data_IF_707603328101
#
_entry.id   IF_707603328101
#
_cell.length_a   1.000
_cell.length_b   1.000
_cell.length_c   1.000
_cell.angle_alpha   90.00
_cell.angle_beta   90.00
_cell.angle_gamma   90.00
#
_symmetry.space_group_name_H-M   'P 1'
#
loop_
_entity.id
_entity.type
_entity.pdbx_description
1 polymer ?
#
# COMPACT_ATOMS: atom_id res chain seq x y z
N UNK A 1 -0.87 59.40 5.93
CA UNK A 1 -1.10 58.07 5.43
C UNK A 1 -0.14 57.03 5.70
N UNK A 2 -0.35 56.24 6.86
CA UNK A 2 1.19 55.62 6.88
C UNK A 2 0.66 54.11 7.01
N UNK A 3 1.31 53.54 6.00
CA UNK A 3 1.81 52.01 5.12
C UNK A 3 2.24 51.39 6.52
N UNK A 4 1.21 50.66 7.02
CA UNK A 4 2.20 49.74 7.81
C UNK A 4 2.31 48.20 7.16
N UNK A 5 3.16 48.23 6.70
CA UNK A 5 3.77 46.56 6.35
C UNK A 5 3.61 45.66 7.43
N UNK A 6 2.70 44.80 7.28
CA UNK A 6 2.76 44.11 8.27
C UNK A 6 3.46 43.11 7.59
N UNK A 7 4.47 42.84 7.93
CA UNK A 7 5.50 41.54 8.18
C UNK A 7 5.03 40.56 8.61
N UNK A 8 4.46 40.01 8.36
CA UNK A 8 4.16 38.45 8.29
C UNK A 8 5.56 37.54 8.56
N UNK A 9 5.74 37.32 10.09
CA UNK A 9 6.71 36.30 10.52
C UNK A 9 5.78 34.95 9.97
N UNK A 10 6.41 34.67 9.37
CA UNK A 10 6.42 33.31 8.81
C UNK A 10 6.87 32.45 9.93
N UNK A 11 6.61 31.83 11.13
CA UNK A 11 7.37 31.22 11.73
C UNK A 11 8.41 30.38 10.91
N UNK A 12 9.53 30.28 11.22
CA UNK A 12 10.55 29.55 10.90
C UNK A 12 10.25 28.44 11.40
N UNK A 13 9.95 27.24 10.55
CA UNK A 13 9.58 26.28 11.40
C UNK A 13 10.55 25.44 12.43
N UNK A 14 10.87 25.29 13.43
CA UNK A 14 11.93 24.46 13.44
C UNK A 14 12.10 23.01 13.08
N UNK A 15 13.05 22.81 12.11
CA UNK A 15 12.64 21.27 11.74
C UNK A 15 13.04 20.51 12.60
N UNK A 16 12.23 19.17 12.87
CA UNK A 16 12.12 18.75 14.42
C UNK A 16 13.71 18.26 14.68
N UNK A 17 13.74 19.31 15.46
CA UNK A 17 15.22 18.57 16.39
C UNK A 17 14.60 17.59 17.73
N UNK A 18 15.55 16.75 17.12
CA UNK A 18 14.85 15.29 17.72
C UNK A 18 16.50 14.93 19.48
N UNK A 19 16.08 14.47 20.38
CA UNK A 19 17.28 14.32 21.17
C UNK A 19 18.21 13.00 20.75
N UNK A 20 17.62 12.03 20.21
CA UNK A 20 17.99 10.97 19.75
C UNK A 20 17.15 10.78 18.20
N UNK A 21 17.75 10.38 17.17
CA UNK A 21 17.43 9.90 15.56
C UNK A 21 16.27 8.85 15.89
N UNK A 22 16.85 7.97 17.20
CA UNK A 22 15.86 7.30 17.37
C UNK A 22 14.39 7.22 17.67
N UNK A 23 13.85 8.60 18.13
CA UNK A 23 13.04 8.94 18.41
C UNK A 23 11.47 9.21 17.34
N UNK A 24 11.95 9.11 16.31
CA UNK A 24 11.70 9.58 15.06
C UNK A 24 10.99 8.08 14.44
N UNK A 25 9.69 7.70 14.73
CA UNK A 25 9.26 6.63 14.66
C UNK A 25 8.45 6.30 13.47
N UNK A 26 8.51 7.34 12.02
CA UNK A 26 8.40 7.46 10.75
C UNK A 26 9.41 7.93 9.73
N UNK A 27 9.53 7.48 8.63
CA UNK A 27 10.60 7.86 7.68
C UNK A 27 10.44 9.67 7.42
N UNK A 28 9.20 9.42 7.65
CA UNK A 28 9.21 11.28 6.99
C UNK A 28 9.69 12.27 8.02
N UNK A 29 9.46 11.75 9.27
CA UNK A 29 9.76 13.06 10.49
C UNK A 29 11.13 12.48 10.76
N UNK A 30 11.87 11.06 9.96
CA UNK A 30 13.16 11.15 10.17
C UNK A 30 14.28 11.72 9.22
N UNK A 31 13.20 11.77 7.92
CA UNK A 31 13.87 11.96 6.75
C UNK A 31 14.14 13.81 7.16
N UNK A 32 13.76 14.52 7.85
CA UNK A 32 13.60 16.21 8.58
C UNK A 32 13.97 16.39 9.81
N UNK A 33 14.05 15.18 10.69
CA UNK A 33 14.92 15.34 11.76
C UNK A 33 16.43 15.19 11.94
N UNK A 34 17.09 16.00 12.88
CA UNK A 34 18.33 15.86 13.05
C UNK A 34 18.88 16.03 14.46
N UNK A 35 20.13 15.92 14.94
CA UNK A 35 20.27 15.97 16.31
C UNK A 35 21.70 16.36 16.46
N UNK A 36 21.53 17.09 17.55
CA UNK A 36 23.35 17.68 17.68
C UNK A 36 24.43 16.77 18.58
N UNK A 37 25.18 16.30 18.33
CA UNK A 37 26.06 15.19 18.97
C UNK A 37 27.31 16.08 18.34
N UNK A 38 28.14 16.40 19.81
CA UNK A 38 29.60 17.80 20.17
C UNK A 38 29.37 18.72 19.95
N UNK A 39 27.82 19.30 19.39
CA UNK A 39 27.51 20.54 18.80
C UNK A 39 27.81 20.59 17.09
N UNK A 40 28.18 19.99 16.60
CA UNK A 40 27.73 19.69 15.26
C UNK A 40 26.64 19.01 14.95
N UNK A 41 25.51 19.73 14.11
CA UNK A 41 24.21 18.64 13.35
C UNK A 41 24.30 18.02 12.49
N UNK A 42 23.88 16.81 13.06
CA UNK A 42 23.77 15.44 12.30
C UNK A 42 22.41 15.47 11.96
N UNK A 43 22.29 15.21 10.44
CA UNK A 43 21.00 14.73 10.19
C UNK A 43 20.84 13.35 10.03
N UNK A 44 19.49 13.00 11.04
CA UNK A 44 18.74 11.53 10.77
C UNK A 44 19.02 10.84 9.67
N UNK A 45 19.11 9.76 9.58
CA UNK A 45 18.64 8.86 8.50
C UNK A 45 18.25 7.59 8.99
N UNK A 46 16.65 7.72 7.80
CA UNK A 46 16.21 6.34 7.71
C UNK A 46 16.76 5.06 7.12
N UNK A 47 16.59 3.53 8.34
CA UNK A 47 17.53 2.99 7.28
C UNK A 47 16.35 1.62 6.73
N UNK A 48 16.14 1.48 5.53
CA UNK A 48 14.72 1.40 4.97
C UNK A 48 14.66 -0.19 5.19
N UNK A 49 15.89 -1.22 5.04
CA UNK A 49 16.13 -2.41 5.89
C UNK A 49 15.30 -2.51 7.00
N UNK A 50 15.67 -1.87 7.97
CA UNK A 50 15.31 -2.37 9.87
C UNK A 50 14.47 -1.18 10.09
N UNK A 51 13.77 -0.41 9.10
CA UNK A 51 12.73 0.55 9.58
C UNK A 51 13.03 1.28 10.82
N UNK A 52 13.99 1.63 10.69
CA UNK A 52 14.56 2.49 12.15
C UNK A 52 15.36 3.71 11.73
N UNK A 53 14.61 5.02 12.74
CA UNK A 53 15.66 6.37 12.56
C UNK A 53 16.68 6.05 12.99
N UNK A 54 17.90 5.99 12.55
CA UNK A 54 19.62 6.18 13.30
C UNK A 54 20.19 6.86 12.85
N UNK A 55 21.23 6.78 13.44
CA UNK A 55 22.55 8.14 13.02
C UNK A 55 22.83 8.24 12.09
N UNK A 56 24.09 8.86 11.52
CA UNK A 56 24.67 9.11 10.10
C UNK A 56 25.15 7.67 10.33
N UNK A 57 26.13 7.28 10.82
CA UNK A 57 27.07 5.83 11.00
C UNK A 57 25.92 4.67 11.24
N UNK A 58 24.80 4.51 11.66
CA UNK A 58 24.40 3.45 11.95
C UNK A 58 23.28 1.99 10.92
N UNK A 59 23.00 2.58 10.00
CA UNK A 59 22.60 2.18 8.99
C UNK A 59 23.68 1.49 7.97
N UNK A 60 22.67 -0.24 8.27
CA UNK A 60 23.56 -1.01 7.33
C UNK A 60 24.96 -0.59 6.34
N UNK A 61 25.65 -1.00 5.78
CA UNK A 61 26.25 -0.97 4.47
C UNK A 61 25.72 -1.59 3.35
N UNK A 62 25.62 -0.07 2.19
CA UNK A 62 25.15 -1.43 0.66
C UNK A 62 23.45 -1.51 0.84
N UNK A 63 22.81 -1.00 1.80
CA UNK A 63 21.65 -0.12 2.06
C UNK A 63 20.85 0.44 1.47
N UNK A 64 19.93 0.99 1.38
CA UNK A 64 19.30 2.15 0.99
C UNK A 64 18.36 2.96 2.15
N UNK A 65 19.18 3.89 2.02
CA UNK A 65 18.96 5.32 3.10
C UNK A 65 18.39 5.95 2.56
N UNK A 66 17.61 7.07 3.48
CA UNK A 66 16.56 8.29 3.37
C UNK A 66 16.90 9.13 4.14
N UNK A 67 17.20 10.71 4.10
CA UNK A 67 17.39 11.55 4.80
C UNK A 67 17.55 13.02 3.58
N UNK A 68 17.28 13.68 4.73
CA UNK A 68 16.28 15.45 4.19
C UNK A 68 14.93 15.26 3.47
N UNK A 69 14.51 14.58 2.57
CA UNK A 69 13.72 14.46 1.84
C UNK A 69 12.61 13.39 2.03
N UNK A 70 11.56 13.91 2.83
CA UNK A 70 10.37 12.67 3.38
C UNK A 70 9.41 11.72 1.94
N UNK A 71 9.45 12.91 0.57
CA UNK A 71 8.97 12.15 -0.96
C UNK A 71 9.98 10.54 -0.93
N UNK A 72 11.23 10.38 -0.38
CA UNK A 72 12.00 9.41 -0.79
C UNK A 72 11.72 8.23 0.61
N UNK A 73 10.91 8.42 1.49
CA UNK A 73 10.25 6.93 2.32
C UNK A 73 9.09 6.17 1.30
N UNK A 74 9.68 5.28 1.70
CA UNK A 74 8.30 3.83 0.99
C UNK A 74 6.69 4.47 1.36
N UNK A 75 6.36 4.81 0.53
CA UNK A 75 4.65 4.73 0.67
C UNK A 75 3.99 3.43 -0.01
N UNK A 76 2.94 3.53 1.21
CA UNK A 76 2.27 1.87 1.53
C UNK A 76 0.54 2.69 0.81
N UNK A 77 0.64 1.96 0.06
CA UNK A 77 -0.94 2.44 -0.88
C UNK A 77 -1.54 0.40 0.05
N UNK A 78 -3.46 1.41 0.15
CA UNK A 78 -3.64 0.01 1.14
C UNK A 78 -5.25 0.06 0.82
N UNK A 79 -6.38 -0.69 0.43
CA UNK A 79 -7.64 -0.31 0.43
C UNK A 79 -8.40 -1.85 0.73
N UNK A 80 -9.35 -1.48 1.31
CA UNK A 80 -10.29 -3.05 1.60
C UNK A 80 -12.11 -2.60 0.69
N UNK A 81 -12.39 -3.24 -0.29
CA UNK A 81 -13.15 -3.42 -0.85
C UNK A 81 -13.23 -2.32 -2.10
N UNK A 82 -14.00 -1.68 -2.19
CA UNK A 82 -14.41 -0.52 -3.17
C UNK A 82 -12.97 0.36 -2.90
N UNK A 83 -12.56 0.29 -1.36
CA UNK A 83 -11.19 1.39 -0.94
C UNK A 83 -10.02 1.03 -1.63
N UNK A 84 -9.91 -0.89 -2.39
CA UNK A 84 -9.30 -1.35 -3.08
C UNK A 84 -8.40 -0.96 -4.72
N UNK A 85 -9.87 -0.69 -4.96
CA UNK A 85 -9.66 -0.14 -6.42
C UNK A 85 -9.27 0.82 -6.32
N UNK A 86 -10.02 1.88 -5.72
CA UNK A 86 -9.18 3.38 -5.84
C UNK A 86 -7.27 3.35 -5.18
N UNK A 87 -7.06 2.88 -4.09
CA UNK A 87 -5.82 2.20 -3.71
C UNK A 87 -4.68 2.41 -5.08
N UNK A 88 -5.39 1.04 -5.80
CA UNK A 88 -4.74 0.59 -7.22
C UNK A 88 -4.77 2.14 -8.14
N UNK A 89 -5.92 2.94 -8.18
CA UNK A 89 -5.95 3.33 -8.88
C UNK A 89 -4.89 4.93 -8.71
N UNK A 90 -5.08 5.33 -7.14
CA UNK A 90 -4.33 6.28 -6.50
C UNK A 90 -2.36 5.71 -6.73
N UNK A 91 -1.95 4.60 -6.70
CA UNK A 91 -0.73 3.33 -6.68
C UNK A 91 -0.44 3.89 -8.08
N UNK A 92 -1.19 3.83 -8.85
CA UNK A 92 -1.04 3.76 -10.79
C UNK A 92 -0.60 5.44 -10.87
N UNK A 93 -1.39 6.10 -10.48
CA UNK A 93 -1.46 7.90 -10.79
C UNK A 93 -0.26 8.39 -10.04
N UNK A 94 0.06 7.89 -9.10
CA UNK A 94 1.29 8.65 -7.89
C UNK A 94 2.52 7.92 -8.76
N UNK A 95 2.63 6.43 -9.12
CA UNK A 95 4.19 5.77 -9.81
C UNK A 95 3.84 6.39 -11.76
N UNK A 96 2.97 6.88 -12.02
CA UNK A 96 2.86 7.49 -13.87
C UNK A 96 3.16 8.55 -13.64
N UNK A 97 2.69 9.65 -13.13
CA UNK A 97 2.91 11.37 -12.87
C UNK A 97 4.32 11.33 -11.92
N UNK A 98 4.97 10.53 -12.37
CA UNK A 98 6.52 10.54 -11.38
C UNK A 98 6.78 11.33 -10.00
N UNK A 99 5.59 11.25 -8.90
CA UNK A 99 5.11 11.81 -8.10
C UNK A 99 5.70 10.97 -6.62
N UNK A 100 5.76 9.68 -6.95
CA UNK A 100 6.69 9.02 -5.85
C UNK A 100 7.72 8.52 -6.60
N UNK A 101 8.85 7.77 -6.21
CA UNK A 101 9.51 6.90 -7.06
C UNK A 101 9.25 5.21 -7.11
N UNK A 102 8.68 4.73 -7.90
CA UNK A 102 8.03 3.61 -8.49
C UNK A 102 8.58 2.45 -7.47
N UNK A 103 9.69 2.38 -7.41
CA UNK A 103 10.72 1.05 -6.51
C UNK A 103 10.09 1.34 -4.75
N UNK A 104 9.71 2.38 -4.77
CA UNK A 104 9.13 2.88 -3.06
C UNK A 104 7.92 2.69 -2.83
N UNK A 105 7.12 2.34 -4.00
CA UNK A 105 5.18 2.15 -3.87
C UNK A 105 5.36 0.86 -3.26
N UNK A 106 4.24 0.24 -2.79
CA UNK A 106 3.64 -0.86 -2.03
C UNK A 106 2.13 -1.04 -1.73
N UNK A 107 1.91 -1.75 -2.71
CA UNK A 107 0.57 -1.99 -3.08
C UNK A 107 -0.01 -3.50 -2.52
N UNK A 108 -0.86 -3.14 -1.42
CA UNK A 108 -1.70 -4.36 -1.11
C UNK A 108 -3.00 -3.86 -0.58
N UNK A 109 -4.22 -4.90 -1.74
CA UNK A 109 -5.20 -4.89 -1.15
C UNK A 109 -6.18 -5.60 -0.58
N UNK A 110 -7.59 -5.48 0.16
CA UNK A 110 -8.14 -6.48 0.54
C UNK A 110 -9.64 -6.42 -0.28
N UNK A 111 -10.27 -7.66 -0.90
CA UNK A 111 -11.18 -7.88 -1.50
C UNK A 111 -11.90 -6.82 -2.73
N UNK A 112 -10.78 -6.43 -3.78
CA UNK A 112 -10.53 -5.11 -4.27
C UNK A 112 -11.23 -6.32 -5.57
N UNK A 113 -12.24 -5.48 -5.83
CA UNK A 113 -13.04 -5.69 -6.95
C UNK A 113 -12.06 -5.06 -8.30
N UNK A 114 -12.88 -6.08 -9.31
CA UNK A 114 -12.04 -5.43 -10.67
C UNK A 114 -12.14 -3.74 -11.28
N UNK A 115 -11.00 -2.91 -11.21
CA UNK A 115 -11.29 -1.97 -11.34
C UNK A 115 -11.20 -0.87 -12.86
N UNK A 116 -10.33 -2.07 -13.73
CA UNK A 116 -9.94 -1.20 -15.05
C UNK A 116 -9.88 -2.35 -16.21
N UNK A 117 -9.53 -2.15 -16.96
CA UNK A 117 -9.65 -2.92 -18.41
C UNK A 117 -8.05 -3.91 -18.47
N UNK A 118 -7.21 -4.73 -19.00
CA UNK A 118 -6.60 -5.22 -19.59
C UNK A 118 -5.38 -3.84 -19.58
N UNK A 119 -5.60 -3.04 -20.49
CA UNK A 119 -4.74 -1.89 -20.24
C UNK A 119 -4.09 -1.15 -19.22
N UNK A 120 -5.01 -1.13 -17.79
CA UNK A 120 -5.45 -0.81 -16.61
C UNK A 120 -4.22 -1.84 -16.07
N UNK A 121 -4.39 -3.01 -15.92
CA UNK A 121 -4.12 -3.89 -15.60
C UNK A 121 -2.56 -4.01 -16.01
N UNK A 122 -2.00 -3.81 -17.46
CA UNK A 122 -0.79 -3.46 -17.72
C UNK A 122 -0.06 -2.44 -17.38
N UNK A 123 -0.98 -1.39 -17.43
CA UNK A 123 -0.12 -0.06 -16.17
C UNK A 123 0.15 -0.35 -15.05
N UNK A 124 -0.49 -0.86 -14.40
CA UNK A 124 -0.37 -1.50 -12.83
C UNK A 124 1.01 -2.62 -12.57
N UNK A 125 0.82 -3.26 -13.19
CA UNK A 125 2.15 -4.21 -13.19
C UNK A 125 3.47 -3.65 -13.64
N UNK A 126 3.39 -2.75 -14.89
CA UNK A 126 4.61 -2.11 -15.35
C UNK A 126 5.04 -0.91 -14.34
N UNK A 127 3.80 -0.13 -13.77
CA UNK A 127 5.03 0.70 -12.77
C UNK A 127 4.75 0.64 -11.57
N UNK A 128 4.13 -0.78 -10.67
CA UNK A 128 4.29 -0.96 -9.48
C UNK A 128 4.76 -2.42 -9.21
N UNK A 129 5.97 -2.52 -8.93
CA UNK A 129 6.79 -3.92 -8.76
C UNK A 129 6.32 -4.87 -7.07
N UNK A 130 6.09 -4.25 -6.15
CA UNK A 130 5.60 -4.76 -5.06
C UNK A 130 3.89 -4.33 -4.90
N UNK A 131 2.37 -5.61 -5.64
CA UNK A 131 1.38 -5.44 -5.62
C UNK A 131 0.93 -6.61 -5.16
N UNK A 132 0.35 -7.16 -4.32
CA UNK A 132 -0.75 -7.83 -3.61
C UNK A 132 -2.19 -7.44 -3.67
N UNK A 133 -2.77 -8.56 -4.10
CA UNK A 133 -4.36 -8.39 -3.87
C UNK A 133 -4.62 -9.74 -2.79
N UNK A 134 -5.44 -9.57 -1.95
CA UNK A 134 -5.61 -10.13 -0.47
C UNK A 134 -7.53 -10.79 -1.11
N UNK A 135 -7.34 -11.82 -0.99
CA UNK A 135 -9.04 -12.56 -0.88
C UNK A 135 -8.72 -13.39 -0.34
N UNK A 136 -10.38 -13.77 0.55
CA UNK A 136 -10.87 -14.82 1.08
C UNK A 136 -11.71 -15.19 0.13
N UNK A 137 -11.40 -16.83 0.42
CA UNK A 137 -12.45 -18.19 -0.25
C UNK A 137 -13.35 -16.87 -1.42
N UNK A 138 -14.43 -17.38 -1.55
CA UNK A 138 -15.69 -17.18 -2.53
C UNK A 138 -16.47 -16.00 -2.45
N UNK A 139 -15.29 -15.01 -1.91
CA UNK A 139 -15.70 -13.40 -1.63
C UNK A 139 -16.13 -12.98 -2.83
N UNK A 140 -17.82 -12.57 -3.38
CA UNK A 140 -18.11 -11.92 -4.79
C UNK A 140 -17.51 -10.20 -4.82
N UNK A 141 -17.41 -9.30 -4.14
CA UNK A 141 -17.03 -8.24 -4.30
C UNK A 141 -15.62 -8.26 -4.97
N UNK A 142 -14.41 -9.56 -4.85
CA UNK A 142 -13.14 -9.62 -5.68
C UNK A 142 -13.75 -10.23 -6.82
N UNK A 143 -14.82 -10.54 -7.35
CA UNK A 143 -15.24 -11.31 -8.47
C UNK A 143 -16.08 -10.33 -9.42
N UNK A 144 -16.37 -9.39 -9.59
CA UNK A 144 -17.34 -8.30 -9.70
C UNK A 144 -16.01 -6.80 -10.00
N UNK A 145 -16.63 -6.20 -11.75
CA UNK A 145 -17.43 -6.86 -12.52
C UNK A 145 -16.87 -8.17 -12.98
N UNK A 146 -17.56 -8.87 -14.11
CA UNK A 146 -16.96 -10.10 -14.28
C UNK A 146 -16.11 -10.11 -15.76
N UNK A 147 -14.98 -10.31 -14.99
CA UNK A 147 -14.46 -11.14 -17.19
C UNK A 147 -15.12 -12.26 -17.83
N UNK A 148 -14.81 -12.15 -18.86
CA UNK A 148 -14.81 -13.51 -19.65
C UNK A 148 -13.82 -14.50 -19.27
N UNK A 149 -13.74 -15.32 -19.28
CA UNK A 149 -12.36 -16.50 -19.37
C UNK A 149 -11.49 -15.95 -20.60
N UNK A 150 -9.96 -16.46 -20.90
CA UNK A 150 -9.59 -15.96 -22.01
C UNK A 150 -10.11 -16.95 -23.07
N UNK A 151 -9.93 -18.31 -22.60
CA UNK A 151 -10.37 -19.42 -23.81
C UNK A 151 -12.04 -19.13 -24.36
N UNK A 152 -12.79 -18.24 -23.79
CA UNK A 152 -14.43 -18.39 -24.05
C UNK A 152 -14.73 -17.14 -25.14
N UNK A 153 -13.55 -16.29 -24.82
CA UNK A 153 -13.79 -14.86 -25.66
C UNK A 153 -13.27 -14.81 -27.18
N UNK A 154 -14.58 -14.69 -27.90
CA UNK A 154 -14.27 -14.82 -29.25
C UNK A 154 -13.84 -13.64 -30.23
N UNK A 155 -13.14 -12.19 -29.80
CA UNK A 155 -12.79 -11.86 -29.90
C UNK A 155 -11.74 -10.66 -29.67
N UNK A 156 -10.68 -10.60 -30.10
CA UNK A 156 -9.62 -9.73 -29.54
C UNK A 156 -10.16 -8.41 -28.77
N UNK A 157 -10.86 -7.79 -29.33
CA UNK A 157 -11.30 -5.70 -29.28
C UNK A 157 -11.60 -6.44 -27.55
N UNK A 158 -12.60 -7.37 -27.90
CA UNK A 158 -13.75 -7.71 -26.63
C UNK A 158 -12.84 -8.12 -25.25
N UNK A 159 -11.62 -8.60 -25.86
CA UNK A 159 -10.73 -9.24 -24.52
C UNK A 159 -10.04 -7.79 -23.75
N UNK A 160 -9.71 -6.80 -25.03
CA UNK A 160 -9.15 -5.48 -24.39
C UNK A 160 -9.80 -4.68 -23.60
N UNK A 161 -11.33 -5.02 -23.89
CA UNK A 161 -12.22 -4.01 -22.94
C UNK A 161 -12.69 -5.22 -22.00
N UNK A 162 -12.44 -6.04 -21.91
CA UNK A 162 -13.05 -6.91 -20.46
C UNK A 162 -12.20 -6.21 -19.21
N UNK A 163 -13.22 -6.06 -18.41
CA UNK A 163 -12.42 -5.54 -16.67
C UNK A 163 -11.13 -7.08 -16.55
N UNK A 164 -10.13 -6.76 -16.49
CA UNK A 164 -8.40 -7.50 -16.01
C UNK A 164 -8.33 -7.14 -14.82
N UNK A 165 -8.20 -7.89 -13.73
CA UNK A 165 -7.29 -8.00 -12.74
C UNK A 165 -5.69 -8.24 -12.94
N UNK A 166 -4.53 -7.04 -12.04
CA UNK A 166 -3.10 -7.56 -12.44
C UNK A 166 -2.84 -8.45 -11.52
N UNK A 167 -1.57 -9.13 -11.73
CA UNK A 167 -0.79 -10.02 -11.09
C UNK A 167 -0.17 -8.86 -9.85
N UNK A 168 -0.23 -9.77 -8.17
CA UNK A 168 -0.60 -11.07 -8.05
C UNK A 168 -1.70 -11.00 -7.06
N UNK A 169 -2.06 -12.26 -6.55
CA UNK A 169 -3.18 -12.43 -5.88
C UNK A 169 -2.64 -13.62 -4.80
N UNK A 170 -2.76 -13.26 -3.86
CA UNK A 170 -2.90 -14.12 -2.46
C UNK A 170 -4.10 -14.57 -1.96
N UNK A 171 -4.34 -15.82 -2.03
CA UNK A 171 -5.88 -16.46 -1.77
C UNK A 171 -5.71 -17.24 -0.74
N UNK A 172 -6.78 -17.09 -0.18
CA UNK A 172 -6.85 -17.81 1.34
C UNK A 172 -8.43 -18.20 1.21
N UNK A 173 -7.93 -19.71 0.86
CA UNK A 173 -9.49 -21.04 1.20
C UNK A 173 -9.37 -21.29 2.21
N UNK A 174 -9.66 -20.51 3.67
CA UNK A 174 -9.53 -21.08 4.87
C UNK A 174 -10.31 -19.50 5.54
N UNK A 175 -10.03 -19.33 6.98
CA UNK A 175 -10.53 -18.88 7.84
C UNK A 175 -10.08 -17.36 8.28
N UNK A 176 -8.90 -17.44 7.25
CA UNK A 176 -7.59 -16.10 7.59
C UNK A 176 -7.30 -16.53 9.23
N UNK A 177 -7.26 -17.54 9.94
CA UNK A 177 -6.87 -17.44 10.93
C UNK A 177 -5.45 -17.59 11.58
N UNK A 178 -4.69 -17.12 12.43
CA UNK A 178 -3.38 -17.30 12.61
C UNK A 178 -2.49 -18.94 12.01
N UNK A 179 -1.29 -18.63 11.49
CA UNK A 179 -1.02 -19.65 10.70
C UNK A 179 -1.84 -20.47 9.85
N UNK A 180 -2.95 -19.90 9.23
CA UNK A 180 -3.48 -20.30 8.08
C UNK A 180 -2.53 -20.47 6.92
N UNK A 181 -2.46 -20.97 5.92
CA UNK A 181 -1.90 -21.22 4.67
C UNK A 181 -2.67 -20.42 3.48
N UNK A 182 -2.00 -20.18 2.47
CA UNK A 182 -2.41 -19.32 1.23
C UNK A 182 -1.34 -19.66 0.19
N UNK A 183 -1.99 -19.35 -0.64
CA UNK A 183 -0.95 -19.65 -2.07
C UNK A 183 -1.10 -18.26 -2.90
N UNK A 184 -0.23 -18.13 -4.21
CA UNK A 184 -0.05 -16.91 -4.48
C UNK A 184 -0.24 -17.41 -6.12
N UNK A 185 -1.14 -16.76 -6.86
CA UNK A 185 -1.43 -16.59 -8.22
C UNK A 185 -0.55 -15.15 -8.90
N UNK A 186 0.36 -16.64 -9.70
CA UNK A 186 1.27 -15.38 -10.52
C UNK A 186 0.68 -14.86 -12.17
N UNK A 187 -0.84 -14.84 -12.65
CA UNK A 187 -1.41 -15.17 -13.65
C UNK A 187 -2.55 -14.17 -13.59
N UNK A 188 -2.80 -12.60 -14.13
CA UNK A 188 -3.49 -11.73 -14.72
C UNK A 188 -4.74 -12.49 -14.50
N UNK A 189 -5.76 -11.76 -13.95
CA UNK A 189 -7.11 -12.69 -13.21
C UNK A 189 -6.82 -13.95 -12.43
N UNK A 190 -7.87 -13.83 -12.15
CA UNK A 190 -8.32 -15.53 -10.85
C UNK A 190 -8.40 -16.83 -11.32
N UNK A 191 -8.77 -16.88 -12.80
CA UNK A 191 -9.15 -18.29 -13.28
C UNK A 191 -8.43 -19.42 -13.09
N UNK A 192 -6.93 -19.35 -13.00
CA UNK A 192 -6.51 -20.01 -12.91
C UNK A 192 -6.19 -20.69 -11.57
N UNK A 193 -6.29 -19.92 -10.34
CA UNK A 193 -6.41 -19.76 -9.35
C UNK A 193 -7.41 -19.72 -8.39
N UNK A 194 -8.35 -19.43 -8.34
CA UNK A 194 -9.73 -19.19 -8.28
C UNK A 194 -11.01 -20.06 -8.93
N UNK A 195 -11.99 -20.60 -8.32
CA UNK A 195 -13.14 -21.16 -9.06
C UNK A 195 -14.24 -19.61 -8.92
N UNK A 196 -13.46 -18.81 -9.92
CA UNK A 196 -14.65 -17.45 -9.81
C UNK A 196 -16.22 -17.72 -9.89
N UNK A 197 -16.48 -18.46 -10.46
CA UNK A 197 -18.14 -19.71 -10.33
C UNK A 197 -18.86 -19.62 -9.35
N UNK A 198 -17.95 -20.27 -8.56
CA UNK A 198 -18.41 -19.76 -6.98
C UNK A 198 -18.61 -19.04 -6.20
N UNK A 199 -17.67 -17.58 -6.56
CA UNK A 199 -17.73 -16.36 -5.71
C UNK A 199 -19.22 -15.43 -6.16
N UNK A 200 -20.01 -16.10 -4.91
CA UNK A 200 -21.19 -15.80 -4.52
C UNK A 200 -21.44 -15.13 -2.93
N UNK A 201 -20.42 -15.57 -2.28
CA UNK A 201 -20.54 -15.20 -1.01
C UNK A 201 -20.24 -14.19 -0.16
N UNK A 202 -20.72 -13.57 -0.29
CA UNK A 202 -20.90 -11.89 0.51
C UNK A 202 -20.14 -11.79 2.00
N UNK A 203 -20.34 -12.71 2.48
CA UNK A 203 -19.99 -13.16 3.97
C UNK A 203 -18.37 -13.24 4.37
N UNK A 204 -17.63 -13.95 3.22
CA UNK A 204 -16.25 -14.18 3.52
C UNK A 204 -15.14 -12.97 2.69
N UNK A 205 -16.11 -11.63 2.23
CA UNK A 205 -15.68 -10.09 2.03
C UNK A 205 -15.61 -9.27 3.46
N UNK A 206 -16.27 -9.91 4.87
CA UNK A 206 -16.76 -8.34 5.74
C UNK A 206 -15.45 -8.84 7.06
N UNK A 207 -14.49 -9.88 6.42
CA UNK A 207 -12.98 -10.33 7.46
C UNK A 207 -12.52 -10.67 7.22
N UNK A 208 -11.37 -10.34 7.54
CA UNK A 208 -9.97 -10.68 6.87
C UNK A 208 -8.90 -10.82 8.24
N UNK A 209 -8.06 -11.95 8.40
CA UNK A 209 -7.18 -11.92 9.35
C UNK A 209 -7.67 -12.19 10.73
N UNK A 210 -9.09 -12.55 10.83
CA UNK A 210 -10.04 -12.80 12.03
C UNK A 210 -10.61 -11.61 12.74
N UNK A 211 -10.15 -10.28 11.75
CA UNK A 211 -11.13 -9.18 12.16
C UNK A 211 -11.66 -8.88 11.51
N UNK A 212 -13.25 -8.76 12.15
CA UNK A 212 -14.22 -8.74 11.66
C UNK A 212 -15.28 -7.48 11.51
N UNK A 213 -15.32 -6.64 10.33
CA UNK A 213 -15.14 -5.14 10.16
C UNK A 213 -16.25 -4.40 11.20
N UNK A 214 -17.16 -5.27 10.97
CA UNK A 214 -18.65 -4.59 11.92
C UNK A 214 -18.72 -4.59 12.78
N UNK A 215 -17.79 -5.75 13.74
CA UNK A 215 -17.80 -5.80 15.54
C UNK A 215 -16.32 -4.83 15.53
N UNK A 216 -15.04 -4.39 14.59
CA UNK A 216 -14.02 -3.84 14.74
C UNK A 216 -14.70 -2.61 15.02
N UNK A 217 -15.54 -1.73 14.07
CA UNK A 217 -16.01 -0.29 14.07
C UNK A 217 -16.72 0.09 15.32
N UNK A 218 -17.71 -0.86 15.58
CA UNK A 218 -18.79 -1.32 16.59
C UNK A 218 -17.54 -0.74 17.93
N UNK A 219 -16.71 -1.49 18.18
CA UNK A 219 -15.36 -1.55 19.44
C UNK A 219 -14.39 -0.19 19.17
N UNK A 220 -14.95 0.62 18.26
CA UNK A 220 -14.25 1.72 18.17
C UNK A 220 -12.71 1.64 17.94
N UNK A 221 -12.43 0.77 16.94
CA UNK A 221 -11.05 0.43 16.41
C UNK A 221 -10.31 -0.27 17.31
N UNK A 222 -9.93 -0.79 17.87
CA UNK A 222 -9.01 -1.73 19.31
C UNK A 222 -7.58 -1.73 18.36
N UNK A 223 -7.24 -0.93 19.10
CA UNK A 223 -5.20 -1.26 18.09
C UNK A 223 -4.77 -2.74 18.50
N UNK A 224 -5.25 -3.19 19.29
CA UNK A 224 -4.70 -3.82 20.24
C UNK A 224 -4.79 -5.73 19.60
N UNK A 225 -5.99 -5.60 18.91
CA UNK A 225 -6.88 -6.33 17.70
C UNK A 225 -5.50 -6.75 16.73
N UNK A 226 -4.98 -5.26 16.39
CA UNK A 226 -4.18 -5.54 15.45
C UNK A 226 -3.06 -5.64 15.74
N UNK A 227 -2.58 -5.54 16.62
CA UNK A 227 -1.23 -6.37 17.14
C UNK A 227 -0.93 -7.73 17.66
N UNK A 228 -2.17 -8.28 17.56
CA UNK A 228 -2.18 -9.79 17.90
C UNK A 228 -2.03 -10.56 16.76
N UNK A 229 -2.18 -10.11 15.41
CA UNK A 229 -2.22 -10.87 14.59
C UNK A 229 -0.61 -11.58 14.47
#
# INVERSE_FOLDING_TARGET
>A
MMWLIMASFIPFTNCDKVSLCRQAKDCATCATSYTYTFGLREQCRWCVYVKQCLGPLSCPFGKAIVERDPSRCPKKVTGYSVGGSLASMTALYLAKNELVNKALIRLVTFGEPRTGNVAFARAVEKYIRFRYRVVKRDDFIASIPRSAEPSTILSETAFYRQPLFYRYLVHYENRMTKNDTFYICGLSDDYGCRNTHKSFNMADHFSYFSIDREKFIKNRCPRDEIFAL
#
